data_IF_092054607696
#
_entry.id   IF_092054607696
#
_cell.length_a   1.000
_cell.length_b   1.000
_cell.length_c   1.000
_cell.angle_alpha   90.00
_cell.angle_beta   90.00
_cell.angle_gamma   90.00
#
_symmetry.space_group_name_H-M   'P 1'
#
loop_
_entity.id
_entity.type
_entity.pdbx_description
1 polymer ?
#
# COMPACT_ATOMS: atom_id res chain seq x y z
N UNK A 1 26.71 -50.58 -32.92
CA UNK A 1 25.44 -49.20 -33.01
C UNK A 1 25.15 -49.28 -31.35
N UNK A 2 25.54 -48.15 -30.88
CA UNK A 2 25.50 -47.87 -29.48
C UNK A 2 24.80 -46.09 -29.48
N UNK A 3 23.46 -46.36 -29.11
CA UNK A 3 22.26 -45.68 -29.23
C UNK A 3 22.76 -44.32 -28.20
N UNK A 4 22.73 -43.40 -28.60
CA UNK A 4 23.13 -41.94 -28.05
C UNK A 4 21.64 -41.50 -27.39
N UNK A 5 21.38 -41.71 -26.20
CA UNK A 5 20.38 -41.09 -25.70
C UNK A 5 20.73 -39.81 -25.18
N UNK A 6 20.30 -38.68 -26.14
CA UNK A 6 19.96 -37.98 -25.71
C UNK A 6 19.18 -37.09 -25.49
N UNK A 7 20.06 -37.00 -23.85
CA UNK A 7 18.82 -36.28 -22.59
C UNK A 7 18.53 -34.87 -22.95
N UNK A 8 17.50 -34.42 -23.29
CA UNK A 8 16.37 -33.17 -23.87
C UNK A 8 16.49 -32.48 -22.37
N UNK A 9 16.96 -31.63 -21.51
CA UNK A 9 17.23 -30.93 -20.40
C UNK A 9 15.92 -30.27 -20.70
N UNK A 10 14.44 -30.40 -20.96
CA UNK A 10 13.76 -29.62 -20.51
C UNK A 10 13.97 -28.62 -19.67
N UNK A 11 14.21 -27.44 -19.77
CA UNK A 11 14.24 -26.20 -18.35
C UNK A 11 12.71 -25.96 -18.15
N UNK A 12 12.21 -26.44 -17.56
CA UNK A 12 10.71 -25.86 -17.13
C UNK A 12 10.51 -24.30 -16.83
N UNK A 13 10.79 -23.35 -17.37
CA UNK A 13 10.71 -22.07 -16.83
C UNK A 13 9.19 -21.87 -16.34
N UNK A 14 9.50 -21.96 -14.76
CA UNK A 14 7.93 -21.58 -14.13
C UNK A 14 7.71 -19.64 -14.22
N UNK A 15 7.15 -19.81 -14.46
CA UNK A 15 6.54 -18.44 -14.63
C UNK A 15 6.04 -18.20 -12.84
N UNK A 16 7.12 -17.43 -12.26
CA UNK A 16 6.81 -17.34 -11.04
C UNK A 16 6.26 -16.00 -10.76
N UNK A 17 4.40 -15.98 -10.68
CA UNK A 17 3.66 -14.43 -10.94
C UNK A 17 4.39 -14.05 -9.50
N UNK A 18 4.23 -12.80 -9.47
CA UNK A 18 5.24 -12.00 -8.20
C UNK A 18 4.01 -11.62 -7.28
N UNK A 19 4.46 -11.86 -6.02
CA UNK A 19 3.69 -12.04 -5.06
C UNK A 19 3.14 -11.08 -4.47
N UNK A 20 1.46 -10.45 -4.56
CA UNK A 20 1.20 -9.32 -4.26
C UNK A 20 0.71 -9.56 -3.24
N UNK A 21 0.10 -7.99 -2.20
CA UNK A 21 -0.68 -8.51 -1.30
C UNK A 21 -2.13 -8.80 -1.55
N UNK A 22 -3.03 -9.30 -0.27
CA UNK A 22 -4.10 -9.76 -0.62
C UNK A 22 -5.09 -8.90 -1.26
N UNK A 23 -5.83 -9.16 -2.74
CA UNK A 23 -7.01 -8.33 -3.41
C UNK A 23 -8.12 -8.30 -3.42
N UNK A 24 -8.21 -8.83 -1.41
CA UNK A 24 -9.73 -8.85 -1.03
C UNK A 24 -10.23 -7.63 -1.00
N UNK A 25 -9.77 -6.76 -0.66
CA UNK A 25 -10.23 -4.92 -0.76
C UNK A 25 -9.90 -4.40 -1.66
N UNK A 26 -9.67 -4.87 -2.58
CA UNK A 26 -9.49 -3.57 -3.62
C UNK A 26 -10.83 -3.16 -4.27
N UNK A 27 -11.76 -3.60 -3.97
CA UNK A 27 -13.64 -2.97 -4.07
C UNK A 27 -14.12 -2.47 -3.05
N UNK A 28 -13.43 -2.09 -1.79
CA UNK A 28 -13.97 -0.94 -0.90
C UNK A 28 -13.98 0.42 -1.65
N UNK A 29 -15.28 0.83 -0.92
CA UNK A 29 -14.85 2.66 -1.88
C UNK A 29 -14.15 3.73 -0.92
N UNK A 30 -13.40 3.91 -1.40
CA UNK A 30 -11.87 4.66 -0.24
C UNK A 30 -12.85 5.93 -0.79
N UNK A 31 -13.72 5.95 -1.61
CA UNK A 31 -13.85 7.66 -1.85
C UNK A 31 -15.17 7.80 -0.57
N UNK A 32 -16.06 7.10 -0.43
CA UNK A 32 -16.83 7.03 0.97
C UNK A 32 -16.10 7.08 2.23
N UNK A 33 -15.28 6.41 2.25
CA UNK A 33 -14.15 6.72 3.44
C UNK A 33 -13.56 7.73 3.67
N UNK A 34 -12.61 8.25 2.64
CA UNK A 34 -12.40 9.73 2.58
C UNK A 34 -13.53 10.81 2.79
N UNK A 35 -14.88 11.01 2.21
CA UNK A 35 -15.48 12.17 2.81
C UNK A 35 -16.10 11.54 3.95
N UNK A 36 -16.38 10.67 4.48
CA UNK A 36 -17.00 10.66 5.63
C UNK A 36 -15.77 10.88 7.17
N UNK A 37 -16.08 11.67 7.80
CA UNK A 37 -15.34 12.07 8.98
C UNK A 37 -15.34 11.49 9.75
N UNK A 38 -16.45 10.58 10.22
CA UNK A 38 -16.42 9.76 11.23
C UNK A 38 -15.18 7.98 10.36
N UNK A 39 -15.70 7.83 9.46
CA UNK A 39 -14.65 6.39 8.38
C UNK A 39 -13.53 6.71 8.57
N UNK A 40 -13.26 7.97 8.35
CA UNK A 40 -11.48 8.34 8.33
C UNK A 40 -10.72 7.99 9.05
N UNK A 41 -11.71 9.09 10.12
CA UNK A 41 -10.96 8.50 11.83
C UNK A 41 -10.83 7.37 12.19
N UNK A 42 -11.74 6.37 12.12
CA UNK A 42 -11.47 4.86 12.53
C UNK A 42 -10.45 4.76 11.54
N UNK A 43 -10.01 4.85 10.53
CA UNK A 43 -9.35 4.08 9.92
C UNK A 43 -7.70 4.44 10.56
N UNK A 44 -7.44 5.82 10.76
CA UNK A 44 -6.18 6.44 11.22
C UNK A 44 -5.97 6.13 12.87
N UNK A 45 -7.18 6.40 13.44
CA UNK A 45 -7.24 5.46 14.68
C UNK A 45 -6.95 4.09 15.03
N UNK A 46 -7.73 3.35 13.86
CA UNK A 46 -7.24 1.54 13.75
C UNK A 46 -5.40 1.69 13.69
N UNK A 47 -4.81 2.66 12.88
CA UNK A 47 -3.22 2.85 11.89
C UNK A 47 -2.59 3.46 13.35
N UNK A 48 -3.28 4.44 13.98
CA UNK A 48 -2.44 4.84 15.22
C UNK A 48 -2.40 3.90 16.34
N UNK A 49 -3.11 2.79 16.40
CA UNK A 49 -3.27 2.14 17.97
C UNK A 49 -4.26 2.37 18.85
N UNK A 50 -4.82 3.53 18.44
CA UNK A 50 -5.85 4.31 19.22
C UNK A 50 -7.42 3.83 19.10
N UNK A 51 -7.16 2.62 18.28
CA UNK A 51 -8.99 2.38 18.16
C UNK A 51 -9.19 1.07 17.64
N UNK A 52 -10.01 0.73 17.81
CA UNK A 52 -10.30 -0.79 16.63
C UNK A 52 -10.45 -0.38 15.08
N UNK A 53 -9.91 -1.85 14.70
CA UNK A 53 -9.60 -1.84 13.38
C UNK A 53 -11.06 -2.78 12.83
N UNK A 54 -11.34 -2.37 11.82
CA UNK A 54 -12.40 -3.02 10.60
C UNK A 54 -11.15 -4.35 9.61
N UNK A 55 -11.56 -5.53 9.86
CA UNK A 55 -10.56 -6.61 9.00
C UNK A 55 -9.56 -5.58 7.71
N UNK A 56 -10.05 -5.19 6.76
CA UNK A 56 -9.38 -4.08 6.06
C UNK A 56 -8.53 -2.88 6.66
N UNK A 57 -8.81 -2.48 7.18
CA UNK A 57 -7.71 -1.39 8.55
C UNK A 57 -7.00 -2.02 8.56
N UNK A 58 -6.78 -3.43 9.38
CA UNK A 58 -6.23 -4.20 9.96
C UNK A 58 -5.05 -4.94 9.06
N UNK A 59 -5.75 -5.38 7.95
CA UNK A 59 -4.96 -5.91 6.70
C UNK A 59 -4.12 -4.87 6.22
N UNK A 60 -4.64 -3.27 5.80
CA UNK A 60 -3.70 -2.40 5.64
C UNK A 60 -2.72 -1.88 6.63
N UNK A 61 -2.96 -1.96 8.05
CA UNK A 61 -1.83 -1.63 9.01
C UNK A 61 -1.17 -2.47 8.97
N UNK A 62 -0.84 -3.84 8.80
CA UNK A 62 0.12 -4.78 8.48
C UNK A 62 0.77 -4.51 7.35
N UNK A 63 0.34 -4.38 6.32
CA UNK A 63 1.08 -4.24 5.11
C UNK A 63 1.62 -2.82 4.87
N UNK A 64 1.19 -1.62 5.37
CA UNK A 64 1.83 -0.26 5.02
C UNK A 64 3.20 -0.22 5.36
N UNK A 65 3.51 -0.40 6.44
CA UNK A 65 4.86 -0.39 6.57
C UNK A 65 6.22 -1.13 5.65
N UNK A 66 5.83 -2.32 5.44
CA UNK A 66 6.40 -3.07 3.65
C UNK A 66 5.95 -2.18 2.80
N UNK A 67 5.26 -1.81 2.58
CA UNK A 67 4.31 -1.43 1.37
C UNK A 67 5.45 0.54 1.05
N UNK A 68 5.43 1.25 2.33
CA UNK A 68 6.49 2.17 2.50
C UNK A 68 7.96 1.70 2.48
N UNK A 69 8.42 0.71 2.93
CA UNK A 69 10.00 0.19 2.39
C UNK A 69 9.51 0.22 1.49
N UNK A 70 9.20 -0.97 0.58
CA UNK A 70 9.31 -1.57 -0.76
C UNK A 70 8.32 -0.99 -2.06
N UNK A 71 8.36 0.35 -1.94
CA UNK A 71 7.49 1.22 -2.57
C UNK A 71 6.31 0.61 -3.27
N UNK A 72 5.33 -0.01 -2.34
CA UNK A 72 4.43 -0.45 -3.34
C UNK A 72 4.46 -2.22 -4.13
N UNK A 73 6.05 -2.59 -4.11
CA UNK A 73 6.15 -3.54 -5.36
C UNK A 73 5.29 -4.15 -5.18
N UNK A 74 4.71 -4.83 -3.87
CA UNK A 74 3.33 -5.93 -4.07
C UNK A 74 2.12 -5.64 -4.41
N UNK A 75 2.06 -3.96 -4.66
CA UNK A 75 0.73 -3.84 -4.69
C UNK A 75 0.08 -3.91 -5.55
N UNK A 76 -1.57 -4.22 -5.53
CA UNK A 76 -1.97 -4.37 -6.73
C UNK A 76 -2.55 -2.97 -7.52
N UNK A 77 -2.51 -2.96 -8.84
CA UNK A 77 -2.93 -1.40 -9.25
C UNK A 77 -4.06 -0.84 -8.69
N UNK A 78 -5.37 -1.50 -8.28
CA UNK A 78 -6.50 -0.64 -7.66
C UNK A 78 -5.67 0.00 -6.01
N UNK A 79 -5.11 -0.94 -5.49
CA UNK A 79 -4.00 -0.68 -4.34
C UNK A 79 -3.30 0.79 -4.45
N UNK A 80 -2.78 0.31 -5.70
CA UNK A 80 -1.68 1.86 -5.82
C UNK A 80 -2.65 3.54 -6.29
N UNK A 81 -3.27 3.09 -6.99
CA UNK A 81 -4.70 4.06 -7.29
C UNK A 81 -4.83 4.65 -6.02
N UNK A 82 -5.69 3.68 -5.13
CA UNK A 82 -6.37 3.74 -3.90
C UNK A 82 -5.51 5.07 -3.68
N UNK A 83 -4.11 4.61 -2.90
CA UNK A 83 -3.02 5.20 -1.89
C UNK A 83 -3.09 6.31 -2.55
N UNK A 84 -2.52 6.58 -4.22
CA UNK A 84 -2.80 8.21 -4.88
C UNK A 84 -3.95 9.25 -4.33
N UNK A 85 -4.88 8.56 -4.36
CA UNK A 85 -5.86 9.51 -3.72
C UNK A 85 -5.85 9.71 -2.21
N UNK A 86 -6.29 8.51 -1.39
CA UNK A 86 -6.07 8.65 0.00
C UNK A 86 -4.36 9.98 0.09
N UNK A 87 -3.38 9.54 0.05
CA UNK A 87 -2.31 10.77 -0.40
C UNK A 87 -3.18 12.29 -0.59
N UNK A 88 -3.42 12.71 -1.69
CA UNK A 88 -3.87 13.77 -1.93
C UNK A 88 -4.97 14.06 -1.30
N UNK A 89 -6.00 13.58 -0.77
CA UNK A 89 -6.34 13.68 0.13
C UNK A 89 -6.24 14.19 2.18
N UNK A 90 -5.09 13.32 2.65
CA UNK A 90 -4.70 13.65 3.48
C UNK A 90 -3.88 14.78 3.32
N UNK A 91 -2.93 15.27 2.55
CA UNK A 91 -1.98 16.12 2.21
C UNK A 91 -2.44 17.15 2.61
N UNK A 92 -4.15 17.48 1.13
CA UNK A 92 -4.36 18.95 0.92
C UNK A 92 -5.84 19.00 2.55
N UNK A 93 -6.47 18.30 2.22
CA UNK A 93 -7.89 18.22 3.12
C UNK A 93 -7.85 18.12 4.76
N UNK A 94 -6.75 17.02 4.40
CA UNK A 94 -6.54 16.85 6.68
C UNK A 94 -4.81 16.36 6.44
N UNK A 95 -4.54 17.65 6.88
CA UNK A 95 -3.17 18.12 7.45
C UNK A 95 -2.76 17.53 8.11
N UNK A 96 -3.81 17.92 9.33
CA UNK A 96 -3.46 17.28 10.92
C UNK A 96 -3.51 15.47 10.98
N UNK A 97 -4.03 14.66 10.22
CA UNK A 97 -4.36 13.34 9.97
C UNK A 97 -2.54 12.80 9.29
N UNK A 98 -2.50 13.52 8.18
CA UNK A 98 -1.40 13.11 7.67
C UNK A 98 -0.33 13.55 8.69
N UNK A 99 0.09 14.68 9.20
CA UNK A 99 1.11 14.65 10.02
C UNK A 99 1.39 13.83 11.39
N UNK A 100 0.26 12.84 11.74
CA UNK A 100 -0.18 12.12 12.65
C UNK A 100 0.35 10.94 11.99
N UNK A 101 0.20 10.42 11.33
CA UNK A 101 0.60 8.95 10.32
C UNK A 101 1.64 9.64 10.32
N UNK A 102 2.27 10.39 9.56
CA UNK A 102 4.01 10.59 8.96
C UNK A 102 4.76 10.29 10.46
N UNK A 103 4.12 11.08 11.76
CA UNK A 103 5.22 10.91 12.89
C UNK A 103 5.36 9.50 13.15
N UNK A 104 4.21 8.32 12.94
CA UNK A 104 4.52 7.08 13.48
C UNK A 104 4.91 6.14 12.43
N UNK A 105 4.72 6.62 10.93
CA UNK A 105 5.52 5.46 9.72
C UNK A 105 6.38 6.11 9.75
N UNK A 106 7.19 7.23 9.92
CA UNK A 106 7.98 7.86 9.15
C UNK A 106 8.64 8.98 9.96
N UNK A 107 9.09 8.64 11.21
CA UNK A 107 9.47 9.35 11.89
C UNK A 107 10.93 10.09 12.02
N UNK A 108 11.96 9.45 11.14
CA UNK A 108 12.91 9.62 10.61
C UNK A 108 12.79 10.42 9.37
N UNK A 109 11.59 11.08 8.74
CA UNK A 109 11.40 11.83 7.20
C UNK A 109 11.80 11.10 6.09
N UNK A 110 11.97 9.82 6.12
CA UNK A 110 12.65 9.08 5.28
C UNK A 110 11.85 8.87 3.80
N UNK A 111 10.51 8.54 4.59
CA UNK A 111 9.39 8.68 3.33
C UNK A 111 9.03 9.35 2.63
N UNK A 112 8.81 10.73 3.29
CA UNK A 112 8.82 11.93 2.83
C UNK A 112 9.83 12.26 1.55
N UNK A 113 11.25 12.27 1.94
CA UNK A 113 11.90 12.43 1.14
C UNK A 113 11.64 11.57 0.01
N UNK A 114 11.60 10.01 -0.01
CA UNK A 114 11.50 8.79 -0.95
C UNK A 114 10.15 9.22 -2.16
N UNK A 115 9.40 9.76 -1.34
CA UNK A 115 8.06 10.27 -2.21
C UNK A 115 7.58 11.41 -2.74
N UNK A 116 8.97 12.38 -2.09
CA UNK A 116 8.86 13.59 -2.47
C UNK A 116 8.17 14.31 -3.59
N UNK A 117 8.54 13.70 -4.55
CA UNK A 117 7.91 14.48 -6.63
C UNK A 117 6.33 13.67 -6.44
N UNK A 118 5.88 12.30 -5.96
CA UNK A 118 4.32 12.18 -5.66
C UNK A 118 4.19 13.34 -4.76
N UNK A 119 4.30 13.35 -3.19
CA UNK A 119 3.75 14.39 -2.47
C UNK A 119 3.40 16.24 -2.95
N UNK A 120 4.73 16.44 -3.98
CA UNK A 120 4.99 17.37 -4.36
C UNK A 120 3.52 17.43 -5.31
N UNK A 121 3.59 16.69 -6.53
CA UNK A 121 2.65 16.35 -7.52
C UNK A 121 0.76 16.01 -6.84
N UNK A 122 0.92 15.44 -5.32
CA UNK A 122 -0.37 15.92 -4.46
C UNK A 122 -0.49 17.06 -4.39
N UNK A 123 -0.01 17.91 -4.22
CA UNK A 123 -0.86 19.13 -3.77
C UNK A 123 -1.03 19.93 -4.71
N UNK A 124 -2.05 20.35 -4.74
CA UNK A 124 -3.07 21.19 -5.85
C UNK A 124 -3.68 22.05 -4.77
#
# INVERSE_FOLDING_TARGET
MKLIIVVMLIVAVSVVSPATYTDKWDNINVDEILESRRLLKGYVDCLMDKGRCTPDGKDLKETLPDALENECSKCTEKQKSGADKVIRHLVNKRKDLWKELAVKYDPQNIYQERYKNKLESAKQ
#
